data_IF_361063540842
#
_entry.id   IF_361063540842
#
_cell.length_a   1.000
_cell.length_b   1.000
_cell.length_c   1.000
_cell.angle_alpha   90.00
_cell.angle_beta   90.00
_cell.angle_gamma   90.00
#
_symmetry.space_group_name_H-M   'P 1'
#
loop_
_entity.id
_entity.type
_entity.pdbx_description
1 polymer ?
#
# COMPACT_ATOMS: atom_id res chain seq x y z
N UNK A 1 -3.14 -0.95 -12.69
CA UNK A 1 -3.44 -2.29 -12.84
C UNK A 1 -3.81 -3.03 -11.23
N UNK A 2 -3.41 -3.85 -11.08
CA UNK A 2 -3.64 -4.80 -9.79
C UNK A 2 -4.01 -3.83 -8.60
N UNK A 3 -3.48 -3.24 -8.54
CA UNK A 3 -4.40 -1.93 -7.52
C UNK A 3 -5.80 -1.99 -7.46
N UNK A 4 -5.89 -1.44 -8.75
CA UNK A 4 -7.19 -0.91 -9.35
C UNK A 4 -8.13 -1.87 -9.66
N UNK A 5 -7.74 -3.54 -9.64
CA UNK A 5 -8.06 -3.99 -10.28
C UNK A 5 -8.54 -5.05 -8.87
N UNK A 6 -8.38 -5.32 -8.00
CA UNK A 6 -8.36 -6.13 -6.75
C UNK A 6 -8.66 -5.17 -5.29
N UNK A 7 -8.13 -4.48 -5.12
CA UNK A 7 -8.01 -3.26 -4.25
C UNK A 7 -8.02 -1.87 -4.73
N UNK A 8 -9.28 -1.58 -4.99
CA UNK A 8 -9.64 0.09 -5.29
C UNK A 8 -9.53 0.70 -4.14
N UNK A 9 -9.23 2.32 -4.70
CA UNK A 9 -8.73 2.61 -3.52
C UNK A 9 -9.87 4.23 -4.20
N UNK A 10 -10.45 4.67 -2.84
CA UNK A 10 -11.20 5.54 -3.14
C UNK A 10 -10.56 6.91 -2.96
N UNK A 11 -11.58 7.93 -3.27
CA UNK A 11 -10.43 9.69 -2.82
C UNK A 11 -10.88 9.70 -1.08
N UNK A 12 -10.25 10.48 -0.69
CA UNK A 12 -9.88 10.51 0.66
C UNK A 12 -9.79 9.22 2.07
N UNK A 13 -9.43 7.79 1.20
CA UNK A 13 -9.42 6.77 1.58
C UNK A 13 -7.85 6.85 1.95
N UNK A 14 -7.64 6.07 3.35
CA UNK A 14 -6.56 5.55 4.27
C UNK A 14 -6.07 4.48 4.08
N UNK A 15 -5.07 4.02 3.23
CA UNK A 15 -4.77 2.59 2.71
C UNK A 15 -3.45 2.44 3.45
N UNK A 16 -2.65 1.64 3.56
CA UNK A 16 -1.78 0.65 4.29
C UNK A 16 -1.30 0.28 3.35
N UNK A 17 0.16 0.16 3.31
CA UNK A 17 0.95 -0.77 2.12
C UNK A 17 2.01 -1.52 3.70
N UNK A 18 1.89 -2.95 3.56
CA UNK A 18 3.25 -3.92 4.30
C UNK A 18 3.61 -4.34 3.49
N UNK A 19 5.26 -3.64 3.76
CA UNK A 19 6.12 -3.94 2.70
C UNK A 19 7.36 -4.83 3.79
N UNK A 20 8.17 -6.07 3.52
CA UNK A 20 9.10 -6.45 4.14
C UNK A 20 10.40 -5.32 2.83
N UNK A 21 11.74 -5.56 3.75
CA UNK A 21 12.77 -5.17 3.15
C UNK A 21 13.03 -5.39 1.53
N UNK A 22 12.97 -5.10 0.38
CA UNK A 22 13.50 -5.37 -0.62
C UNK A 22 12.31 -6.16 -1.52
N UNK A 23 10.68 -5.88 -1.52
CA UNK A 23 9.92 -6.64 -2.04
C UNK A 23 8.85 -5.36 -3.54
N UNK A 24 9.88 -4.10 -3.44
CA UNK A 24 9.50 -3.11 -4.45
C UNK A 24 8.40 -2.03 -3.35
N UNK A 25 8.47 -1.72 -2.58
CA UNK A 25 7.60 -1.22 -1.71
C UNK A 25 7.70 0.43 -2.05
N UNK A 26 8.98 1.01 -2.19
CA UNK A 26 9.55 2.49 -2.79
C UNK A 26 9.29 2.44 -4.33
N UNK A 27 9.01 1.53 -5.22
CA UNK A 27 8.63 1.56 -6.38
C UNK A 27 7.51 1.58 -6.62
N UNK A 28 6.94 0.83 -6.08
CA UNK A 28 5.08 1.16 -6.15
C UNK A 28 4.30 2.15 -5.42
N UNK A 29 4.94 2.74 -3.86
CA UNK A 29 4.99 4.40 -4.31
C UNK A 29 5.09 5.12 -5.07
N UNK A 30 6.53 5.52 -5.76
CA UNK A 30 6.54 5.89 -7.01
C UNK A 30 6.00 6.50 -8.28
N UNK A 31 5.04 4.84 -8.31
CA UNK A 31 4.13 4.67 -9.34
C UNK A 31 3.04 5.54 -8.99
N UNK A 32 2.85 4.80 -7.47
CA UNK A 32 1.27 5.64 -6.96
C UNK A 32 1.40 7.33 -7.01
N UNK A 33 2.39 7.92 -6.78
CA UNK A 33 2.40 9.19 -6.97
C UNK A 33 2.86 10.29 -8.61
N UNK A 34 3.09 9.53 -9.20
CA UNK A 34 3.37 9.56 -10.57
C UNK A 34 1.99 9.36 -11.25
N UNK A 35 1.16 8.23 -11.32
CA UNK A 35 -0.07 7.97 -12.34
C UNK A 35 -1.52 8.29 -11.31
N UNK A 36 -1.16 8.29 -9.89
CA UNK A 36 -2.70 8.70 -8.87
C UNK A 36 -3.50 9.93 -9.44
N UNK A 37 -4.20 10.23 -9.74
CA UNK A 37 -5.14 11.35 -9.85
C UNK A 37 -5.28 12.31 -8.68
N UNK A 38 -4.20 13.01 -8.69
CA UNK A 38 -4.49 14.41 -7.99
C UNK A 38 -3.74 15.77 -7.95
N UNK A 39 -4.38 16.72 -7.17
CA UNK A 39 -3.94 18.01 -7.31
C UNK A 39 -2.60 18.47 -7.05
N UNK A 40 -2.16 17.71 -5.57
CA UNK A 40 -1.41 18.00 -5.15
C UNK A 40 -0.65 16.56 -4.37
N UNK A 41 0.56 16.18 -4.25
CA UNK A 41 1.38 15.42 -3.86
C UNK A 41 1.69 15.92 -2.23
N UNK A 42 1.56 15.22 -1.32
CA UNK A 42 2.78 15.48 -0.12
C UNK A 42 3.17 13.80 0.38
N UNK A 43 4.53 14.09 0.14
CA UNK A 43 5.29 12.81 0.50
C UNK A 43 5.73 13.12 2.01
N UNK A 44 6.00 12.18 2.72
CA UNK A 44 6.60 12.44 3.78
C UNK A 44 7.54 11.01 3.98
N UNK A 45 9.07 11.29 3.78
CA UNK A 45 9.97 10.32 4.17
C UNK A 45 10.63 10.86 5.71
N UNK A 46 10.75 9.78 6.47
CA UNK A 46 10.53 9.49 7.65
C UNK A 46 11.59 8.20 8.63
N UNK A 47 12.41 8.73 8.59
CA UNK A 47 13.76 7.86 9.29
C UNK A 47 14.33 6.79 8.31
N UNK A 48 14.52 7.64 6.68
CA UNK A 48 15.05 6.88 6.04
C UNK A 48 16.44 7.12 5.66
N UNK A 49 17.25 6.26 5.25
CA UNK A 49 18.67 7.06 4.84
C UNK A 49 18.69 7.85 4.08
N UNK A 50 19.54 9.37 3.99
CA UNK A 50 19.95 9.86 2.99
C UNK A 50 19.95 9.46 1.71
N UNK A 51 20.74 8.13 1.25
CA UNK A 51 20.98 7.77 -0.07
C UNK A 51 19.30 7.18 -0.72
N UNK A 52 18.57 6.46 0.44
CA UNK A 52 17.32 6.25 -0.24
C UNK A 52 16.58 7.37 -0.53
N UNK A 53 16.47 8.06 0.37
CA UNK A 53 15.77 9.17 -0.17
C UNK A 53 16.09 10.06 -1.16
N UNK A 54 17.72 10.34 -1.55
CA UNK A 54 17.50 10.73 -2.66
C UNK A 54 16.98 9.65 -4.02
N UNK A 55 17.65 8.65 -3.90
CA UNK A 55 17.24 6.99 -4.95
C UNK A 55 15.58 7.70 -5.31
N UNK A 56 15.04 7.62 -4.09
CA UNK A 56 13.57 8.17 -4.38
C UNK A 56 13.18 9.32 -5.05
N UNK A 57 13.28 10.51 -4.54
CA UNK A 57 13.28 11.83 -4.93
C UNK A 57 13.69 11.95 -6.87
N UNK A 58 15.03 11.76 -7.07
CA UNK A 58 15.71 11.61 -7.67
C UNK A 58 15.18 10.68 -9.21
N UNK A 59 15.33 9.37 -8.83
CA UNK A 59 14.88 8.19 -9.62
C UNK A 59 13.76 7.71 -9.86
N UNK A 60 12.88 7.61 -8.36
CA UNK A 60 11.49 7.22 -8.49
C UNK A 60 10.60 7.55 -8.72
N UNK A 61 10.72 8.91 -8.16
CA UNK A 61 9.79 10.09 -8.19
C UNK A 61 9.61 10.45 -9.77
N UNK A 62 11.63 11.31 -9.86
CA UNK A 62 11.53 11.72 -10.79
C UNK A 62 10.74 13.36 -10.93
N UNK A 63 11.46 14.19 -11.80
CA UNK A 63 11.12 15.76 -12.32
C UNK A 63 9.73 15.96 -12.34
N UNK A 64 8.86 15.04 -13.39
CA UNK A 64 7.57 14.74 -13.27
C UNK A 64 7.13 14.28 -12.04
N UNK A 65 7.01 13.55 -11.11
CA UNK A 65 6.42 13.33 -10.41
C UNK A 65 6.49 14.34 -9.20
N UNK A 66 8.06 15.17 -9.24
CA UNK A 66 8.70 16.17 -8.45
C UNK A 66 8.02 17.41 -8.47
N UNK A 67 6.98 17.68 -9.39
CA UNK A 67 6.24 18.78 -10.35
C UNK A 67 5.29 19.39 -9.61
N UNK A 68 4.59 18.37 -9.04
CA UNK A 68 2.91 18.57 -8.26
C UNK A 68 3.66 18.33 -6.71
N UNK A 69 4.00 17.49 -6.17
CA UNK A 69 5.32 17.15 -5.20
C UNK A 69 5.51 17.98 -3.91
N UNK A 70 5.39 18.31 -2.82
CA UNK A 70 6.06 18.78 -2.09
C UNK A 70 6.28 17.69 -0.82
N UNK A 71 7.86 17.64 -1.02
CA UNK A 71 8.56 16.58 0.16
C UNK A 71 9.56 17.00 1.24
N UNK A 72 8.98 16.40 1.98
CA UNK A 72 9.08 16.56 3.65
C UNK A 72 10.04 15.13 4.34
N UNK A 73 10.98 15.96 4.22
CA UNK A 73 11.79 14.51 5.00
C UNK A 73 12.59 14.79 6.52
N UNK A 74 12.52 14.05 7.35
CA UNK A 74 13.26 13.66 8.36
C UNK A 74 14.42 12.29 8.55
N UNK A 75 15.43 12.53 7.97
CA UNK A 75 16.25 11.72 7.72
C UNK A 75 16.46 10.79 9.31
N UNK A 76 17.11 9.47 9.33
CA UNK A 76 17.61 8.69 10.08
C UNK A 76 18.07 9.31 10.92
N UNK A 77 19.01 10.11 10.40
CA UNK A 77 20.45 10.89 11.71
C UNK A 77 19.89 12.10 12.06
N UNK A 78 18.63 12.65 12.01
CA UNK A 78 17.87 13.17 12.76
C UNK A 78 17.53 12.53 14.14
N UNK A 79 17.08 13.65 15.10
CA UNK A 79 16.48 13.70 16.76
C UNK A 79 14.88 12.72 15.97
N UNK A 80 14.89 12.12 17.58
CA UNK A 80 13.43 11.52 16.96
C UNK A 80 12.31 12.32 16.85
N UNK A 81 12.25 13.34 17.90
CA UNK A 81 11.50 14.73 17.71
C UNK A 81 11.19 15.26 16.28
N UNK A 82 12.25 15.87 15.76
CA UNK A 82 12.75 15.65 14.10
C UNK A 82 11.78 15.08 13.16
N UNK A 83 12.06 13.59 13.93
CA UNK A 83 11.36 12.51 12.64
C UNK A 83 9.81 12.46 12.96
N UNK A 84 9.22 12.38 14.14
CA UNK A 84 7.69 12.85 14.38
C UNK A 84 6.98 14.38 13.62
N UNK A 85 7.93 15.09 14.27
CA UNK A 85 7.67 16.67 13.63
C UNK A 85 7.68 16.85 12.35
N UNK A 86 8.59 16.08 11.15
CA UNK A 86 8.22 15.71 10.19
C UNK A 86 7.35 15.10 9.56
N UNK A 87 6.78 14.05 10.24
CA UNK A 87 5.26 13.65 9.70
C UNK A 87 4.44 14.27 9.95
N UNK A 88 4.38 15.06 11.47
CA UNK A 88 2.82 16.13 12.03
C UNK A 88 3.04 17.46 10.64
N UNK A 89 3.78 17.87 10.37
CA UNK A 89 4.58 18.59 9.30
C UNK A 89 3.54 18.51 7.79
N UNK A 90 4.49 17.16 7.47
CA UNK A 90 3.60 17.05 5.60
C UNK A 90 1.84 16.98 6.25
N UNK A 91 1.06 16.01 7.15
CA UNK A 91 0.05 16.20 7.14
C UNK A 91 -0.55 17.36 7.25
N UNK A 92 -0.27 18.45 8.20
CA UNK A 92 -0.31 19.75 7.84
C UNK A 92 -0.69 20.50 6.68
N UNK A 93 0.54 20.07 5.94
CA UNK A 93 0.69 20.95 4.44
C UNK A 93 -0.61 20.08 3.60
N UNK A 94 -0.81 18.70 3.68
CA UNK A 94 -1.93 18.11 3.25
C UNK A 94 -2.93 18.62 3.57
N UNK A 95 -3.42 19.13 4.40
CA UNK A 95 -4.55 19.92 5.06
C UNK A 95 -5.05 21.06 4.67
N UNK A 96 -3.72 21.49 4.47
CA UNK A 96 -3.57 22.99 3.89
C UNK A 96 -4.42 23.36 2.86
N UNK A 97 -3.75 22.38 1.55
CA UNK A 97 -4.20 21.75 0.00
C UNK A 97 -5.73 21.47 0.31
N UNK A 98 -6.06 20.38 1.22
CA UNK A 98 -7.68 20.12 1.14
C UNK A 98 -8.39 21.14 1.31
N UNK A 99 -7.80 21.80 2.44
CA UNK A 99 -9.08 22.92 2.96
C UNK A 99 -8.56 24.03 1.40
N UNK A 100 -7.94 24.04 0.69
CA UNK A 100 -7.85 25.09 -0.25
C UNK A 100 -8.96 24.36 -1.71
N UNK A 101 -9.17 23.19 -1.13
CA UNK A 101 -10.17 22.33 -2.05
C UNK A 101 -9.64 21.78 -3.45
N UNK A 102 -8.22 21.20 -3.11
CA UNK A 102 -7.70 20.29 -3.55
C UNK A 102 -8.06 18.65 -3.02
N UNK A 103 -7.73 17.90 -4.14
CA UNK A 103 -7.51 16.54 -4.12
C UNK A 103 -5.88 16.09 -3.48
N UNK A 104 -5.89 15.66 -2.35
CA UNK A 104 -4.18 15.66 -2.32
C UNK A 104 -3.90 14.40 -1.98
N UNK A 105 -3.06 13.60 -2.68
CA UNK A 105 -2.28 12.16 -2.30
C UNK A 105 -1.35 12.42 -1.36
N UNK A 106 -1.64 11.53 0.11
CA UNK A 106 -0.78 12.06 1.01
C UNK A 106 0.26 10.55 0.87
N UNK A 107 1.29 10.78 1.07
CA UNK A 107 2.11 9.60 1.34
C UNK A 107 2.91 9.79 2.36
N UNK A 108 3.21 8.27 3.36
CA UNK A 108 4.21 8.31 4.20
C UNK A 108 4.84 7.13 4.66
N UNK A 109 6.06 7.62 4.35
CA UNK A 109 7.42 6.17 3.84
C UNK A 109 8.05 6.29 5.49
N UNK A 110 8.05 5.63 6.41
CA UNK A 110 7.47 5.02 7.15
C UNK A 110 6.32 5.57 8.50
N UNK A 111 4.97 4.61 8.96
CA UNK A 111 4.55 4.82 10.38
C UNK A 111 5.35 3.95 10.80
N UNK A 112 5.95 2.92 10.56
CA UNK A 112 6.74 1.93 11.83
C UNK A 112 8.02 2.98 11.76
N UNK A 113 8.56 3.92 10.97
CA UNK A 113 10.13 4.75 11.62
C UNK A 113 9.15 6.16 12.50
N UNK A 114 8.13 6.38 12.18
CA UNK A 114 7.13 7.33 13.14
C UNK A 114 7.21 6.75 14.54
N UNK A 115 6.58 5.33 15.04
CA UNK A 115 5.62 4.77 15.98
C UNK A 115 7.50 4.77 16.54
N UNK A 116 8.37 3.82 15.98
CA UNK A 116 9.76 4.00 16.56
C UNK A 116 10.36 5.41 16.89
N UNK A 117 9.69 6.41 16.45
CA UNK A 117 10.51 7.93 17.02
C UNK A 117 9.85 8.07 18.44
N UNK A 118 8.60 7.99 17.79
CA UNK A 118 7.54 8.33 19.32
C UNK A 118 8.19 7.41 20.71
N UNK A 119 8.23 6.02 20.53
CA UNK A 119 8.37 5.33 21.46
C UNK A 119 9.99 5.62 21.14
N UNK A 120 10.52 6.29 21.51
CA UNK A 120 12.40 6.97 21.51
C UNK A 120 12.41 8.19 23.06
N UNK A 121 11.34 8.86 21.89
CA UNK A 121 10.79 9.92 22.90
C UNK A 121 10.08 9.66 24.17
N UNK A 122 8.94 8.35 24.25
CA UNK A 122 8.34 8.12 25.48
C UNK A 122 8.99 7.49 26.18
N UNK A 123 10.34 6.49 26.12
CA UNK A 123 11.51 5.61 26.87
C UNK A 123 12.06 7.30 27.44
N UNK A 124 12.50 8.25 26.61
CA UNK A 124 13.19 9.28 27.37
C UNK A 124 12.88 10.12 28.84
N UNK A 125 11.49 9.97 28.01
CA UNK A 125 10.58 11.13 28.93
C UNK A 125 10.03 10.22 30.35
N UNK A 126 10.70 8.63 30.41
CA UNK A 126 10.34 7.52 31.39
C UNK A 126 8.75 6.78 31.46
N UNK A 127 8.16 7.09 29.72
CA UNK A 127 7.19 5.79 29.92
C UNK A 127 7.73 4.25 29.72
N UNK A 128 6.52 3.14 30.61
CA UNK A 128 7.00 2.25 30.34
C UNK A 128 6.85 1.48 29.13
N UNK A 129 8.06 0.37 28.51
CA UNK A 129 7.50 -0.19 27.25
C UNK A 129 6.46 -1.13 27.62
N UNK A 130 4.96 -1.08 27.31
CA UNK A 130 4.28 -1.69 28.09
C UNK A 130 3.41 -3.21 26.29
N UNK A 131 3.54 -2.71 25.22
CA UNK A 131 3.11 -3.70 24.48
C UNK A 131 4.27 -3.67 23.65
N UNK A 132 4.78 -5.20 23.79
CA UNK A 132 5.76 -5.77 23.04
C UNK A 132 7.09 -4.18 22.64
N UNK A 133 7.44 -3.85 23.78
CA UNK A 133 8.62 -2.68 23.62
C UNK A 133 7.80 -0.98 22.93
N UNK A 134 6.62 -1.18 22.95
CA UNK A 134 6.51 0.07 22.67
C UNK A 134 5.96 0.72 23.55
N UNK A 135 5.89 2.04 23.64
CA UNK A 135 5.08 3.00 25.03
C UNK A 135 3.82 3.00 24.44
N UNK A 136 3.08 3.68 25.82
CA UNK A 136 1.50 3.97 25.50
C UNK A 136 1.39 5.09 24.70
N UNK A 137 2.11 6.76 24.22
CA UNK A 137 1.92 7.60 23.72
C UNK A 137 1.91 7.15 21.92
N UNK A 138 2.79 5.74 21.74
CA UNK A 138 2.93 5.63 20.30
C UNK A 138 1.69 5.33 19.95
N UNK A 139 0.69 4.94 20.23
CA UNK A 139 -0.85 3.67 20.28
C UNK A 139 -1.74 5.20 20.48
N UNK A 140 -1.50 6.14 21.30
CA UNK A 140 -2.45 7.68 20.81
C UNK A 140 -1.85 8.42 20.02
N UNK A 141 -0.56 8.40 19.52
CA UNK A 141 -0.41 9.15 18.31
C UNK A 141 -0.52 8.49 16.81
N UNK A 142 -0.95 7.46 16.56
CA UNK A 142 -0.76 7.13 15.47
C UNK A 142 -2.58 7.25 15.07
N UNK A 143 -4.06 7.21 16.00
CA UNK A 143 -4.92 7.29 15.65
C UNK A 143 -4.74 8.98 15.09
N UNK A 144 -4.29 9.99 16.36
CA UNK A 144 -4.64 11.29 16.03
C UNK A 144 -3.73 11.43 14.95
N UNK A 145 -2.54 11.23 14.10
CA UNK A 145 -2.13 11.12 12.99
C UNK A 145 -2.74 11.15 11.47
N UNK A 146 -3.20 9.68 11.43
CA UNK A 146 -3.93 8.91 10.80
C UNK A 146 -5.14 9.30 9.99
N UNK A 147 -5.71 9.83 11.20
CA UNK A 147 -7.13 9.76 10.50
C UNK A 147 -7.79 10.80 10.60
N UNK A 148 -6.12 12.02 10.17
CA UNK A 148 -6.52 13.32 9.92
C UNK A 148 -6.83 13.48 8.25
N UNK A 149 -6.35 12.60 7.62
CA UNK A 149 -7.02 12.17 6.11
C UNK A 149 -8.08 11.93 6.14
N UNK A 150 -9.04 12.03 5.15
CA UNK A 150 -9.94 11.92 4.57
C UNK A 150 -11.00 12.95 3.64
N UNK A 151 -12.08 12.76 3.37
CA UNK A 151 -12.85 13.65 2.31
C UNK A 151 -13.53 14.88 3.71
N UNK A 152 -12.91 16.04 2.75
CA UNK A 152 -13.64 17.08 3.68
C UNK A 152 -15.02 17.92 2.31
N UNK A 153 -15.70 18.48 2.93
CA UNK A 153 -17.00 19.51 2.17
C UNK A 153 -15.88 20.06 0.79
N UNK A 154 -14.67 20.50 0.82
CA UNK A 154 -14.34 21.46 -0.19
C UNK A 154 -13.29 20.37 -0.54
N UNK A 155 -12.16 19.51 -0.45
CA UNK A 155 -11.56 18.67 -0.67
C UNK A 155 -11.04 17.43 -0.38
N UNK A 156 -10.00 16.70 -0.43
CA UNK A 156 -9.70 15.71 0.07
C UNK A 156 -8.25 15.45 0.27
N UNK A 157 -7.86 14.04 1.02
CA UNK A 157 -6.44 13.52 1.61
C UNK A 157 -7.08 11.92 1.40
N UNK A 158 -6.57 11.39 0.24
CA UNK A 158 -6.15 10.27 -0.07
C UNK A 158 -5.20 9.97 0.51
N UNK A 159 -4.73 8.87 1.66
CA UNK A 159 -3.74 8.51 2.62
C UNK A 159 -3.22 7.13 2.02
N UNK A 160 -1.29 6.78 1.38
CA UNK A 160 -1.09 5.66 1.83
C UNK A 160 0.36 5.48 2.64
N UNK A 161 0.06 4.84 3.66
CA UNK A 161 0.94 4.71 5.13
C UNK A 161 1.54 3.73 4.58
N UNK A 162 3.03 3.48 4.11
CA UNK A 162 3.77 2.17 4.51
C UNK A 162 3.72 1.64 5.89
N UNK A 163 4.53 0.76 6.59
CA UNK A 163 4.12 -0.34 7.25
C UNK A 163 5.51 -1.43 7.30
N UNK A 164 6.72 -1.10 7.82
CA UNK A 164 7.85 -2.07 7.47
C UNK A 164 6.89 -3.51 8.50
N UNK A 165 7.00 -4.61 7.52
CA UNK A 165 6.98 -5.92 8.43
C UNK A 165 8.11 -6.63 8.23
N UNK A 166 8.12 -7.24 9.50
CA UNK A 166 9.88 -8.42 9.36
C UNK A 166 8.91 -9.69 8.94
N UNK A 167 9.79 -10.21 8.10
CA UNK A 167 9.35 -11.27 7.46
C UNK A 167 7.82 -11.54 7.30
N UNK A 168 7.54 -12.23 6.87
CA UNK A 168 6.31 -13.06 6.61
C UNK A 168 4.62 -12.50 7.09
N UNK A 169 4.96 -12.65 8.49
CA UNK A 169 3.85 -12.40 9.36
C UNK A 169 3.54 -11.21 9.95
N UNK A 170 2.57 -10.43 8.67
CA UNK A 170 2.24 -9.28 9.26
C UNK A 170 0.92 -9.67 10.70
N UNK A 171 0.99 -10.58 11.92
CA UNK A 171 0.29 -10.74 12.32
C UNK A 171 1.09 -10.61 13.76
N UNK A 172 1.87 -10.71 14.01
CA UNK A 172 3.03 -10.38 15.32
C UNK A 172 3.38 -9.32 15.10
N UNK A 173 2.95 -8.33 15.13
CA UNK A 173 3.58 -7.10 15.39
C UNK A 173 2.37 -5.87 15.77
N UNK A 174 2.54 -6.28 16.76
CA UNK A 174 1.68 -4.83 17.64
C UNK A 174 1.52 -3.70 16.79
N UNK A 175 2.11 -3.00 16.20
CA UNK A 175 1.76 -1.70 15.60
C UNK A 175 1.47 -1.94 14.18
N UNK A 176 1.41 -3.23 13.79
CA UNK A 176 0.87 -3.38 12.33
C UNK A 176 -0.52 -4.06 12.60
N UNK A 177 -0.98 -4.42 13.76
CA UNK A 177 -2.49 -4.54 14.25
C UNK A 177 -2.98 -3.07 14.55
N UNK A 178 -2.59 -2.53 15.30
CA UNK A 178 -2.88 -0.81 15.32
C UNK A 178 -3.01 -0.22 13.89
N UNK A 179 -2.41 -0.41 13.33
CA UNK A 179 -2.51 0.64 12.02
C UNK A 179 -3.53 -0.12 11.05
N UNK A 180 -3.75 -1.50 11.14
CA UNK A 180 -4.74 -2.09 10.11
C UNK A 180 -6.23 -2.09 10.79
N UNK A 181 -5.86 -1.76 12.06
CA UNK A 181 -7.53 -1.03 12.79
C UNK A 181 -7.65 0.16 12.38
N UNK A 182 -6.91 1.11 12.31
CA UNK A 182 -7.38 2.56 12.49
C UNK A 182 -7.32 2.67 10.99
N UNK A 183 -6.45 2.03 9.70
CA UNK A 183 -7.05 2.15 8.25
C UNK A 183 -8.15 1.49 7.66
N UNK A 184 -8.86 1.94 6.39
CA UNK A 184 -9.98 1.53 5.54
C UNK A 184 -9.32 0.37 4.70
N UNK A 185 -8.36 0.04 4.61
CA UNK A 185 -7.83 -1.11 4.02
C UNK A 185 -6.13 -1.51 3.91
N UNK A 186 -5.56 -2.40 3.57
CA UNK A 186 -4.41 -2.71 3.24
C UNK A 186 -3.91 -3.28 1.85
N UNK A 187 -2.63 -3.27 1.18
CA UNK A 187 -1.90 -3.72 0.31
C UNK A 187 -0.80 -4.48 0.94
N UNK A 188 -0.82 -5.72 0.80
CA UNK A 188 0.51 -6.86 0.91
C UNK A 188 1.35 -6.60 -0.25
N UNK A 189 2.93 -6.40 0.25
CA UNK A 189 3.80 -6.75 -1.02
C UNK A 189 4.69 -8.41 -0.16
N UNK A 190 4.33 -9.56 -1.17
CA UNK A 190 4.90 -10.19 -0.83
C UNK A 190 5.99 -10.30 -1.34
N UNK A 191 7.05 -11.12 -0.56
CA UNK A 191 8.52 -11.55 -0.93
C UNK A 191 8.44 -12.74 -1.75
N UNK A 192 7.15 -13.92 -1.54
CA UNK A 192 7.10 -14.70 -2.59
C UNK A 192 6.89 -14.45 -3.71
N UNK A 193 6.14 -13.48 -3.97
CA UNK A 193 5.81 -12.86 -5.49
C UNK A 193 7.08 -12.41 -5.84
N UNK A 194 7.51 -11.22 -5.33
CA UNK A 194 8.73 -10.66 -5.69
C UNK A 194 9.88 -11.46 -6.35
N UNK A 195 10.30 -12.83 -5.74
CA UNK A 195 11.03 -13.87 -5.80
C UNK A 195 10.81 -14.20 -6.89
N UNK A 196 9.25 -14.32 -7.49
CA UNK A 196 9.14 -14.98 -8.79
C UNK A 196 9.42 -13.87 -9.95
N UNK A 197 9.56 -12.79 -9.89
CA UNK A 197 9.94 -11.68 -10.39
C UNK A 197 9.14 -10.71 -11.30
N UNK A 198 7.55 -10.66 -10.55
CA UNK A 198 6.54 -10.14 -10.57
C UNK A 198 6.48 -8.79 -9.72
N UNK A 199 6.39 -8.04 -10.38
CA UNK A 199 6.37 -6.29 -10.19
C UNK A 199 4.76 -5.84 -10.45
N UNK A 200 4.13 -5.17 -9.75
CA UNK A 200 4.07 -4.92 -8.16
C UNK A 200 3.68 -5.95 -7.33
N UNK A 201 4.77 -6.49 -6.48
CA UNK A 201 4.39 -7.95 -5.74
C UNK A 201 3.30 -8.17 -4.63
N UNK A 202 2.17 -7.53 -5.54
CA UNK A 202 0.64 -7.25 -4.68
C UNK A 202 0.28 -8.74 -4.38
N UNK A 203 -0.03 -9.11 -2.82
CA UNK A 203 -0.38 -10.51 -2.63
C UNK A 203 -2.01 -9.89 -2.44
N UNK A 204 -2.96 -10.64 -3.57
CA UNK A 204 -4.70 -10.14 -3.90
C UNK A 204 -4.97 -10.76 -2.81
N UNK A 205 -4.78 -12.01 -2.21
CA UNK A 205 -5.82 -12.69 -1.38
C UNK A 205 -5.14 -12.15 0.08
N UNK A 206 -4.09 -11.56 0.69
CA UNK A 206 -3.73 -11.07 1.62
C UNK A 206 -4.45 -9.05 1.71
N UNK A 207 -4.53 -8.95 0.81
CA UNK A 207 -4.98 -6.95 0.23
C UNK A 207 -6.63 -7.08 0.51
N UNK A 208 -6.58 -6.17 0.64
CA UNK A 208 -7.82 -5.61 0.73
C UNK A 208 -8.29 -4.04 0.76
N UNK A 209 -9.29 -3.73 0.27
CA UNK A 209 -10.00 -2.37 0.23
C UNK A 209 -11.43 -2.23 0.90
N UNK A 210 -11.69 -1.83 2.08
CA UNK A 210 -13.19 -1.78 2.99
C UNK A 210 -14.18 -1.27 1.97
N UNK A 211 -13.79 -0.36 1.35
CA UNK A 211 -14.59 1.09 0.48
C UNK A 211 -14.84 -0.45 -1.27
N UNK A 212 -13.97 -1.12 -1.34
CA UNK A 212 -14.37 -2.12 -2.82
C UNK A 212 -15.97 -2.00 -2.75
N UNK A 213 -16.78 -2.64 -2.44
CA UNK A 213 -18.21 -2.41 -2.41
C UNK A 213 -18.67 -1.14 -2.66
N UNK A 214 -18.84 0.38 -2.48
CA UNK A 214 -19.06 1.01 -2.82
C UNK A 214 -18.55 1.68 -3.39
N UNK A 215 -17.26 1.69 -4.18
CA UNK A 215 -16.31 2.01 -5.56
C UNK A 215 -17.19 1.34 -6.78
N UNK A 216 -17.11 -0.37 -6.87
CA UNK A 216 -17.46 -0.85 -7.53
C UNK A 216 -18.79 -1.09 -7.66
N UNK A 217 -19.17 -0.85 -9.13
CA UNK A 217 -20.57 -1.70 -9.56
C UNK A 217 -20.99 -3.43 -9.37
N UNK A 218 -22.13 -3.79 -9.51
CA UNK A 218 -22.47 -4.85 -9.43
C UNK A 218 -21.32 -6.05 -10.04
N UNK A 219 -21.24 -5.56 -11.76
CA UNK A 219 -20.63 -6.28 -12.82
C UNK A 219 -18.78 -6.54 -12.60
N UNK A 220 -18.50 -5.41 -11.63
CA UNK A 220 -16.89 -4.94 -11.50
C UNK A 220 -16.90 -6.18 -10.07
N UNK A 221 -17.36 -5.93 -9.25
CA UNK A 221 -17.73 -6.90 -8.25
C UNK A 221 -17.40 -8.16 -8.50
N UNK A 222 -17.86 -8.80 -9.42
CA UNK A 222 -18.28 -9.85 -9.75
C UNK A 222 -16.76 -10.76 -10.24
N UNK A 223 -16.69 -9.71 -10.98
CA UNK A 223 -15.12 -10.03 -11.88
C UNK A 223 -13.98 -10.10 -10.76
N UNK A 224 -14.25 -9.16 -9.70
CA UNK A 224 -13.33 -9.08 -8.53
C UNK A 224 -13.03 -10.06 -7.96
N UNK A 225 -14.54 -11.19 -7.36
CA UNK A 225 -14.76 -12.07 -6.86
C UNK A 225 -14.07 -13.16 -7.34
N UNK A 226 -14.14 -13.28 -8.94
CA UNK A 226 -13.68 -14.60 -9.88
C UNK A 226 -12.60 -14.96 -9.53
N UNK A 227 -11.68 -13.34 -9.95
CA UNK A 227 -10.55 -13.26 -9.84
C UNK A 227 -9.78 -13.92 -8.48
N UNK A 228 -10.25 -13.54 -6.99
CA UNK A 228 -9.81 -13.42 -5.99
C UNK A 228 -10.22 -15.22 -5.83
N UNK A 229 -11.23 -15.70 -6.22
CA UNK A 229 -11.30 -17.13 -6.34
C UNK A 229 -10.43 -18.07 -6.82
N UNK A 230 -9.77 -17.76 -8.20
CA UNK A 230 -9.15 -18.78 -8.82
C UNK A 230 -7.86 -18.59 -8.13
N UNK A 231 -7.23 -17.12 -7.61
CA UNK A 231 -6.06 -17.24 -6.78
C UNK A 231 -6.23 -18.12 -5.36
N UNK A 232 -7.11 -18.45 -4.80
CA UNK A 232 -7.62 -18.75 -3.82
C UNK A 232 -7.33 -20.26 -4.14
N UNK A 233 -8.00 -20.65 -5.20
CA UNK A 233 -7.95 -22.29 -5.50
C UNK A 233 -6.61 -22.62 -5.75
N UNK A 234 -6.26 -21.84 -6.47
CA UNK A 234 -4.55 -22.24 -7.00
C UNK A 234 -3.75 -22.00 -5.86
N UNK A 235 -3.97 -21.41 -4.81
CA UNK A 235 -3.11 -21.11 -3.41
C UNK A 235 -3.42 -22.94 -2.58
N UNK A 236 -4.42 -23.13 -2.47
CA UNK A 236 -4.76 -24.24 -2.15
C UNK A 236 -3.76 -25.63 -2.23
N UNK A 237 -3.96 -25.56 -4.04
CA UNK A 237 -3.27 -26.62 -4.58
C UNK A 237 -1.44 -26.19 -5.01
N UNK A 238 -0.97 -25.22 -4.43
CA UNK A 238 0.18 -24.69 -5.05
C UNK A 238 1.31 -25.53 -4.66
N UNK A 239 1.26 -26.18 -3.49
CA UNK A 239 2.31 -27.13 -2.86
C UNK A 239 2.43 -28.95 -4.01
N UNK A 240 0.81 -28.70 -4.48
CA UNK A 240 0.74 -30.34 -5.02
C UNK A 240 1.19 -30.27 -6.27
N UNK A 241 0.75 -28.74 -6.60
CA UNK A 241 1.51 -28.31 -8.33
C UNK A 241 3.07 -28.33 -8.55
N UNK A 242 3.30 -27.85 -7.77
CA UNK A 242 5.00 -27.51 -7.79
C UNK A 242 6.14 -28.67 -7.39
N UNK A 243 5.19 -30.07 -6.56
CA UNK A 243 5.71 -31.16 -6.86
C UNK A 243 6.07 -32.26 -7.62
N UNK A 244 4.83 -31.55 -8.79
CA UNK A 244 4.46 -32.71 -9.80
C UNK A 244 3.13 -33.43 -9.58
N UNK A 245 2.69 -33.25 -8.47
CA UNK A 245 1.36 -33.94 -7.93
C UNK A 245 0.59 -33.94 -8.36
N UNK A 246 -0.10 -32.86 -9.27
CA UNK A 246 -0.96 -32.65 -9.69
C UNK A 246 -1.35 -32.99 -11.07
N UNK A 247 -2.39 -33.95 -11.38
CA UNK A 247 -3.21 -33.81 -12.72
C UNK A 247 -3.94 -33.35 -13.69
N UNK A 248 -3.66 -32.89 -14.11
CA UNK A 248 -4.36 -32.25 -15.44
C UNK A 248 -5.66 -32.74 -15.57
N UNK A 249 -7.05 -32.21 -15.44
CA UNK A 249 -8.66 -33.38 -15.57
C UNK A 249 -8.50 -33.64 -14.17
N UNK A 250 -8.00 -33.72 -13.21
CA UNK A 250 -8.89 -34.77 -12.00
C UNK A 250 -9.38 -33.57 -11.12
N UNK A 251 -9.42 -32.36 -11.25
CA UNK A 251 -10.32 -31.01 -10.60
C UNK A 251 -10.64 -29.59 -11.69
N UNK A 252 -11.70 -30.00 -12.10
CA UNK A 252 -12.15 -28.72 -13.46
C UNK A 252 -11.94 -27.31 -12.40
N UNK A 253 -12.09 -26.91 -11.09
CA UNK A 253 -11.92 -26.31 -10.40
C UNK A 253 -10.59 -25.55 -10.44
N UNK A 254 -9.74 -26.78 -9.95
CA UNK A 254 -8.08 -26.03 -9.82
C UNK A 254 -7.33 -26.30 -11.58
N UNK A 255 -7.68 -26.38 -12.61
CA UNK A 255 -7.18 -26.71 -13.72
C UNK A 255 -7.51 -24.98 -14.25
N UNK A 256 -9.01 -24.79 -14.00
CA UNK A 256 -9.17 -23.37 -14.16
C UNK A 256 -8.22 -22.24 -13.43
N UNK A 257 -7.75 -22.51 -12.16
CA UNK A 257 -7.29 -21.92 -11.71
C UNK A 257 -5.81 -21.52 -11.69
N UNK A 258 -5.76 -22.39 -12.13
CA UNK A 258 -4.09 -22.71 -12.89
C UNK A 258 -4.05 -21.99 -14.17
N UNK A 259 -4.71 -21.89 -15.21
CA UNK A 259 -4.96 -21.34 -16.22
C UNK A 259 -5.27 -19.88 -16.18
N UNK A 260 -6.00 -19.44 -15.35
CA UNK A 260 -6.58 -18.02 -14.93
C UNK A 260 -5.41 -17.67 -13.82
N UNK A 261 -4.83 -18.28 -13.49
CA UNK A 261 -3.92 -17.19 -12.84
C UNK A 261 -2.56 -16.80 -13.12
N UNK A 262 -2.54 -17.73 -13.97
CA UNK A 262 -1.04 -17.52 -14.71
C UNK A 262 -1.46 -15.77 -16.00
N UNK A 263 -2.26 -15.96 -16.56
CA UNK A 263 -3.07 -15.17 -17.46
C UNK A 263 -3.20 -13.40 -16.82
N UNK A 264 -3.28 -14.12 -15.08
CA UNK A 264 -3.87 -12.61 -14.17
C UNK A 264 -2.38 -12.16 -14.28
N UNK A 265 -1.41 -13.28 -13.61
CA UNK A 265 0.07 -12.74 -12.87
C UNK A 265 0.56 -11.81 -13.90
N UNK A 266 0.45 -12.41 -15.18
CA UNK A 266 0.59 -11.61 -16.62
C UNK A 266 0.08 -10.45 -16.73
N UNK A 267 -0.70 -10.12 -16.25
CA UNK A 267 -1.70 -8.71 -16.37
C UNK A 267 -1.46 -8.21 -15.37
N UNK A 268 -1.35 -8.54 -14.57
CA UNK A 268 -0.36 -7.86 -12.96
C UNK A 268 0.55 -7.27 -13.06
N UNK A 269 1.80 -8.08 -13.77
CA UNK A 269 2.70 -7.54 -14.15
C UNK A 269 2.79 -5.98 -14.96
N UNK A 270 3.83 -5.12 -14.03
CA UNK A 270 3.57 -3.73 -14.70
C UNK A 270 4.75 -3.07 -14.44
N UNK A 271 5.80 -3.00 -15.42
CA UNK A 271 6.41 -1.51 -15.73
C UNK A 271 6.67 -0.83 -15.14
N UNK A 272 7.38 -0.08 -14.83
CA UNK A 272 7.69 1.43 -14.04
C UNK A 272 6.99 2.61 -14.36
N UNK A 273 7.38 2.54 -15.80
CA UNK A 273 7.03 3.75 -16.50
C UNK A 273 5.34 3.48 -17.14
N UNK A 274 4.68 2.39 -17.12
CA UNK A 274 3.48 2.10 -17.58
C UNK A 274 2.26 2.90 -16.66
N UNK A 275 1.22 3.03 -17.58
CA UNK A 275 0.10 3.88 -16.53
C UNK A 275 -0.95 3.36 -17.38
N UNK A 276 -2.19 2.92 -16.94
CA UNK A 276 -3.53 2.53 -17.26
C UNK A 276 -4.50 3.33 -16.60
N UNK A 277 -5.43 3.68 -17.40
CA UNK A 277 -6.78 4.20 -16.92
C UNK A 277 -7.73 3.22 -16.08
N UNK A 278 -8.06 3.18 -15.38
CA UNK A 278 -9.18 2.37 -14.30
C UNK A 278 -10.07 1.78 -15.48
N UNK A 279 -10.50 2.93 -16.75
CA UNK A 279 -11.66 1.84 -17.72
C UNK A 279 -10.31 1.15 -18.99
N UNK A 280 -9.42 1.23 -18.97
CA UNK A 280 -8.48 0.31 -19.74
C UNK A 280 -8.27 -1.10 -19.17
N UNK A 281 -7.94 -1.06 -17.42
CA UNK A 281 -7.60 -1.97 -16.51
C UNK A 281 -8.94 -2.98 -16.58
N UNK A 282 -10.02 -2.12 -16.12
CA UNK A 282 -11.41 -3.01 -16.51
C UNK A 282 -11.59 -3.59 -17.68
N UNK A 283 -11.41 -3.21 -19.00
CA UNK A 283 -12.16 -3.46 -20.32
C UNK A 283 -10.68 -5.21 -20.45
N UNK A 284 -9.29 -4.81 -20.37
CA UNK A 284 -8.43 -5.75 -20.38
C UNK A 284 -8.71 -7.24 -19.22
N UNK A 285 -9.36 -6.68 -18.07
CA UNK A 285 -9.63 -7.44 -17.48
C UNK A 285 -10.89 -8.46 -17.32
N UNK A 286 -11.87 -7.65 -18.24
CA UNK A 286 -13.15 -8.63 -18.09
C UNK A 286 -12.72 -9.05 -19.42
N UNK A 287 -11.96 -8.87 -20.35
CA UNK A 287 -11.60 -9.61 -21.38
C UNK A 287 -11.01 -11.21 -21.02
N UNK A 288 -9.64 -10.90 -20.21
CA UNK A 288 -9.32 -11.71 -19.26
C UNK A 288 -10.66 -13.01 -19.00
N UNK A 289 -11.41 -12.48 -17.81
CA UNK A 289 -12.19 -13.36 -17.08
C UNK A 289 -13.11 -14.23 -17.53
N UNK A 290 -13.50 -13.25 -19.20
CA UNK A 290 -14.49 -14.01 -20.12
C UNK A 290 -15.82 -13.88 -19.15
N UNK A 291 -17.03 -13.26 -20.45
CA UNK A 291 -18.44 -13.72 -19.80
C UNK A 291 -19.12 -13.42 -19.14
N UNK A 292 -19.67 -11.53 -19.61
CA UNK A 292 -20.19 -10.89 -19.05
C UNK A 292 -20.68 -9.84 -20.37
#
# INVERSE_FOLDING_TARGET
KVVDSTVPTGIGQRMGIFAGSGVGKSVLLGMICRYARSDVNVIALIGERGREVREFVDNILGRKGLEKSVVVVATSDRSPVMRVKGAETAMTIAEYFRDMGKNVLFIMDSVTRYAMAQREIGLAIGEPPTSRGYTPSVFAKLPALLERAGSSANGSITGFYSVLVEGDDVSADPLTDAVRAILDGHIILSRRIANTGQYPAVDVLESVSRLASALLNQRQQQVREKVLRWFANYREAEDLINIGAYERGSNPTIDEAIEMTQKLREFFRQPIEQSFSFAETEKALMNIVGGF
#
